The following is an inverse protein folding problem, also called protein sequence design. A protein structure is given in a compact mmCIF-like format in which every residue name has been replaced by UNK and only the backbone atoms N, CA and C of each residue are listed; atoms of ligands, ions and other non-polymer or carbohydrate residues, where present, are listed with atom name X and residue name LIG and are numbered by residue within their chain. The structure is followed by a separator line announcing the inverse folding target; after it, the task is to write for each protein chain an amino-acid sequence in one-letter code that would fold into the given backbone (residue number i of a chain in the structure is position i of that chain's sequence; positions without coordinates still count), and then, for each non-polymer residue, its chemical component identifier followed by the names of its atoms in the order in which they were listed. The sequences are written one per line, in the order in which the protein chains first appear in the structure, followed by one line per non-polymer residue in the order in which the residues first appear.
data_IF_536906878205
#
_entry.id   IF_536906878205
#
_cell.length_a   1.000
_cell.length_b   1.000
_cell.length_c   1.000
_cell.angle_alpha   90.00
_cell.angle_beta   90.00
_cell.angle_gamma   90.00
#
_symmetry.space_group_name_H-M   'P 1'
#
loop_
_entity.id
_entity.type
_entity.pdbx_description
1 polymer ?
#
# COMPACT_ATOMS: atom_id res chain seq x y z
N UNK A 1 -14.32 -3.97 -20.03
CA UNK A 1 -13.62 -2.76 -19.32
C UNK A 1 -12.42 -2.63 -19.33
N UNK A 2 -11.98 -1.50 -20.03
CA UNK A 2 -10.04 -1.44 -20.37
C UNK A 2 -9.94 -0.92 -19.13
N UNK A 3 -8.46 -1.64 -18.73
CA UNK A 3 -7.88 -1.17 -16.94
C UNK A 3 -7.57 0.67 -17.65
N UNK A 4 -7.31 0.99 -16.97
CA UNK A 4 -7.16 2.59 -17.29
C UNK A 4 -5.60 2.68 -17.15
N UNK A 5 -4.67 3.34 -18.05
CA UNK A 5 -3.80 3.76 -18.09
C UNK A 5 -2.85 4.02 -16.40
N UNK A 6 -3.51 4.91 -15.76
CA UNK A 6 -3.16 5.63 -14.33
C UNK A 6 -3.28 4.48 -13.67
N UNK A 7 -4.37 3.45 -13.55
CA UNK A 7 -5.14 2.70 -12.90
C UNK A 7 -3.58 1.72 -12.86
N UNK A 8 -3.53 1.39 -13.77
CA UNK A 8 -1.78 0.29 -14.15
C UNK A 8 -0.92 1.25 -14.22
N UNK A 9 -0.32 2.04 -14.62
CA UNK A 9 0.84 2.98 -13.20
C UNK A 9 1.02 2.78 -12.09
N UNK A 10 -0.10 3.10 -11.43
CA UNK A 10 -0.12 2.80 -9.60
C UNK A 10 -0.26 1.14 -9.68
N UNK A 11 -0.87 1.01 -10.47
CA UNK A 11 -0.62 -0.96 -9.69
C UNK A 11 1.17 -1.80 -10.42
N UNK A 12 1.52 -1.11 -11.53
CA UNK A 12 3.14 -1.29 -12.10
C UNK A 12 3.88 -0.75 -11.26
N UNK A 13 3.83 0.18 -10.88
CA UNK A 13 4.86 1.01 -9.93
C UNK A 13 5.20 0.50 -8.91
N UNK A 14 3.86 -0.26 -8.08
CA UNK A 14 4.45 -1.56 -7.34
C UNK A 14 4.57 -3.00 -7.51
N UNK A 15 5.26 -3.22 -8.50
CA UNK A 15 5.81 -4.58 -8.81
C UNK A 15 5.64 -5.42 -7.63
N UNK A 16 5.61 -7.01 -7.81
CA UNK A 16 5.63 -7.62 -6.45
C UNK A 16 6.75 -6.83 -5.51
N UNK A 17 6.39 -6.15 -4.30
CA UNK A 17 7.54 -5.15 -3.88
C UNK A 17 8.87 -5.68 -3.22
N UNK A 18 9.82 -5.47 -4.49
CA UNK A 18 11.07 -5.61 -4.06
C UNK A 18 10.88 -4.82 -2.84
N UNK A 19 11.93 -5.01 -2.04
CA UNK A 19 12.22 -4.20 -1.02
C UNK A 19 12.70 -3.24 -1.81
N UNK A 20 12.73 -1.78 -1.14
CA UNK A 20 12.82 -0.70 -2.18
C UNK A 20 14.46 -0.88 -1.83
N UNK A 21 15.28 -0.68 -2.63
CA UNK A 21 17.09 -0.48 -2.56
C UNK A 21 17.01 0.67 -2.28
N UNK A 22 17.48 1.65 -1.80
CA UNK A 22 18.01 2.83 -1.52
C UNK A 22 19.43 2.82 -2.42
N UNK A 23 18.77 3.01 -3.53
CA UNK A 23 20.14 3.77 -4.45
C UNK A 23 19.78 5.08 -5.13
N UNK A 24 20.48 5.65 -5.22
CA UNK A 24 20.39 7.58 -5.41
C UNK A 24 19.52 7.37 -6.43
N UNK A 25 18.81 8.12 -6.88
CA UNK A 25 18.65 8.94 -8.22
C UNK A 25 19.58 9.58 -8.77
N UNK A 26 19.90 10.29 -9.43
CA UNK A 26 20.79 10.89 -10.04
C UNK A 26 19.37 12.59 -10.14
N UNK A 27 20.76 13.25 -9.08
CA UNK A 27 19.75 14.94 -9.31
C UNK A 27 19.88 15.52 -10.84
N UNK A 28 19.03 15.98 -11.49
CA UNK A 28 19.11 16.40 -12.74
C UNK A 28 17.84 17.87 -12.33
N UNK A 29 18.65 18.50 -11.71
CA UNK A 29 18.52 20.03 -11.55
C UNK A 29 18.19 20.79 -13.20
N UNK A 30 16.26 21.19 -13.58
CA UNK A 30 16.64 21.95 -14.42
C UNK A 30 15.92 23.12 -13.43
N UNK A 31 16.60 23.74 -13.82
CA UNK A 31 15.89 26.01 -13.24
C UNK A 31 14.90 26.30 -14.27
N UNK A 32 14.12 26.63 -13.81
CA UNK A 32 12.66 27.19 -14.61
C UNK A 32 13.20 28.48 -15.62
N UNK A 33 12.64 28.47 -16.47
CA UNK A 33 12.63 29.77 -17.60
C UNK A 33 11.77 30.49 -16.54
N UNK A 34 11.77 31.77 -16.57
CA UNK A 34 11.13 32.65 -16.40
C UNK A 34 9.74 32.94 -17.74
N UNK A 35 8.81 33.15 -17.82
CA UNK A 35 8.12 34.47 -18.49
C UNK A 35 6.97 33.81 -19.26
N UNK A 36 5.65 33.87 -18.34
CA UNK A 36 4.67 34.47 -19.11
C UNK A 36 3.85 34.78 -18.85
N UNK A 37 3.00 35.97 -18.98
CA UNK A 37 2.35 37.13 -18.46
C UNK A 37 0.84 36.67 -18.58
N UNK A 38 0.50 36.38 -17.34
CA UNK A 38 -1.37 35.81 -17.55
C UNK A 38 -2.15 36.71 -17.95
N UNK A 39 -2.69 36.95 -19.12
CA UNK A 39 -3.81 37.68 -19.61
C UNK A 39 -5.13 37.47 -18.53
N UNK A 40 -5.40 38.24 -17.91
CA UNK A 40 -6.98 38.52 -16.92
C UNK A 40 -7.99 38.48 -17.93
N UNK A 41 -8.72 37.59 -18.64
CA UNK A 41 -9.95 37.63 -19.18
C UNK A 41 -11.10 38.02 -17.97
N UNK A 42 -11.52 39.74 -18.10
CA UNK A 42 -12.03 39.57 -17.03
C UNK A 42 -13.64 39.01 -17.21
N UNK A 43 -14.26 38.33 -16.65
CA UNK A 43 -15.61 38.02 -16.37
C UNK A 43 -16.53 38.15 -15.91
N UNK A 44 -17.45 38.85 -17.19
CA UNK A 44 -18.82 39.61 -16.76
C UNK A 44 -19.61 39.51 -15.54
N UNK A 45 -19.69 40.59 -14.54
CA UNK A 45 -20.49 40.13 -13.42
C UNK A 45 -21.98 40.75 -13.69
N UNK A 46 -22.70 39.54 -13.58
CA UNK A 46 -24.35 39.40 -13.72
C UNK A 46 -24.55 39.08 -12.24
N UNK A 47 -25.18 39.74 -11.24
CA UNK A 47 -25.07 39.70 -9.91
C UNK A 47 -26.02 38.28 -9.51
N UNK A 48 -25.13 37.52 -9.36
CA UNK A 48 -25.76 36.03 -8.31
C UNK A 48 -24.59 36.40 -7.35
N UNK A 49 -24.74 35.37 -6.62
CA UNK A 49 -24.29 35.15 -5.31
C UNK A 49 -22.85 34.15 -5.78
N UNK A 50 -21.92 34.64 -6.21
CA UNK A 50 -20.62 33.83 -6.28
C UNK A 50 -20.24 32.68 -5.54
N UNK A 51 -20.70 31.37 -6.14
CA UNK A 51 -20.24 30.40 -5.11
C UNK A 51 -19.08 30.13 -4.68
N UNK A 52 -18.24 29.68 -3.76
CA UNK A 52 -17.11 29.33 -3.12
C UNK A 52 -16.72 27.89 -3.94
N UNK A 53 -15.48 27.95 -4.55
CA UNK A 53 -14.70 27.15 -5.12
C UNK A 53 -15.34 25.48 -4.19
N UNK A 54 -15.28 25.53 -3.12
CA UNK A 54 -15.88 23.89 -2.10
C UNK A 54 -17.49 24.13 -2.51
N UNK A 55 -17.95 24.83 -2.53
CA UNK A 55 -19.52 25.14 -3.36
C UNK A 55 -19.69 24.67 -4.46
N UNK A 56 -18.78 24.91 -5.42
CA UNK A 56 -19.35 24.51 -6.71
C UNK A 56 -18.45 23.31 -6.89
N UNK A 57 -17.36 22.49 -6.16
CA UNK A 57 -17.04 21.10 -6.16
C UNK A 57 -18.26 20.36 -5.53
N UNK A 58 -18.88 20.63 -4.48
CA UNK A 58 -19.75 19.89 -3.73
C UNK A 58 -21.24 20.12 -4.85
N UNK A 59 -21.22 20.59 -5.33
CA UNK A 59 -22.04 20.60 -6.69
C UNK A 59 -21.96 19.71 -7.87
N UNK A 60 -20.62 20.07 -8.30
CA UNK A 60 -20.31 18.82 -9.56
C UNK A 60 -20.27 17.62 -8.96
N UNK A 61 -20.08 17.18 -7.21
CA UNK A 61 -20.31 15.81 -7.15
C UNK A 61 -21.42 15.55 -6.79
N UNK A 62 -22.45 16.57 -6.78
CA UNK A 62 -23.87 16.16 -6.60
C UNK A 62 -24.55 15.69 -7.90
N UNK A 63 -24.03 16.52 -8.78
CA UNK A 63 -25.10 16.45 -10.08
C UNK A 63 -23.93 14.90 -10.78
N UNK A 64 -22.83 14.74 -11.06
CA UNK A 64 -22.14 13.09 -11.14
C UNK A 64 -23.03 12.19 -10.35
N UNK A 65 -23.55 12.42 -8.97
CA UNK A 65 -24.57 11.42 -8.42
C UNK A 65 -25.48 10.84 -9.26
N UNK A 66 -26.52 12.45 -9.47
CA UNK A 66 -27.79 12.95 -10.50
C UNK A 66 -26.78 11.55 -11.83
N UNK A 67 -26.24 11.34 -12.24
CA UNK A 67 -25.63 10.83 -13.98
C UNK A 67 -25.96 12.08 -14.56
N UNK A 68 -25.68 13.37 -13.96
CA UNK A 68 -25.57 14.59 -15.07
C UNK A 68 -24.25 14.30 -15.51
N UNK A 69 -23.86 14.93 -16.76
CA UNK A 69 -22.24 15.05 -17.31
C UNK A 69 -21.93 16.65 -16.89
N UNK A 70 -20.34 16.53 -17.10
CA UNK A 70 -20.26 18.46 -16.30
C UNK A 70 -19.07 18.35 -17.90
N UNK A 71 -19.45 18.09 -18.53
CA UNK A 71 -18.62 18.72 -20.13
C UNK A 71 -17.99 19.97 -20.02
N UNK A 72 -18.92 21.34 -19.08
CA UNK A 72 -17.96 22.49 -19.01
C UNK A 72 -17.73 22.36 -17.97
N UNK A 73 -17.45 21.93 -16.71
CA UNK A 73 -16.62 21.95 -15.61
C UNK A 73 -15.48 21.26 -15.59
N UNK A 74 -14.25 22.23 -15.46
CA UNK A 74 -12.90 21.79 -15.38
C UNK A 74 -12.65 21.58 -13.97
N UNK A 75 -12.84 20.09 -12.92
CA UNK A 75 -13.23 19.37 -11.81
C UNK A 75 -11.54 19.67 -11.37
N UNK A 76 -10.66 19.35 -12.12
CA UNK A 76 -9.44 19.16 -12.36
C UNK A 76 -8.36 20.42 -11.73
N UNK A 77 -9.22 21.26 -12.70
CA UNK A 77 -8.17 22.73 -12.22
C UNK A 77 -9.05 23.03 -10.78
N UNK A 78 -10.34 22.92 -10.75
CA UNK A 78 -10.75 23.59 -9.41
C UNK A 78 -10.07 22.82 -7.96
N UNK A 79 -10.08 21.51 -8.33
CA UNK A 79 -8.88 20.83 -7.34
C UNK A 79 -7.77 21.46 -6.88
N UNK A 80 -6.71 21.44 -7.89
CA UNK A 80 -6.12 22.40 -7.97
C UNK A 80 -5.43 23.33 -7.25
N UNK A 81 -6.64 24.60 -7.19
CA UNK A 81 -6.69 25.73 -7.07
C UNK A 81 -7.14 25.23 -5.14
N UNK A 82 -8.01 24.26 -5.24
CA UNK A 82 -7.99 23.87 -3.38
C UNK A 82 -6.76 23.61 -2.44
N UNK A 83 -6.21 22.62 -3.88
CA UNK A 83 -5.11 21.92 -3.02
C UNK A 83 -4.04 23.04 -2.55
N UNK A 84 -3.74 23.88 -3.46
CA UNK A 84 -2.84 25.27 -3.47
C UNK A 84 -3.20 25.89 -2.41
N UNK A 85 -4.72 26.31 -1.90
CA UNK A 85 -5.53 27.48 -1.01
C UNK A 85 -5.08 26.86 0.19
N UNK A 86 -5.29 25.48 0.13
CA UNK A 86 -5.85 24.94 1.69
C UNK A 86 -4.37 23.98 2.09
N UNK A 87 -3.59 24.03 1.23
CA UNK A 87 -1.98 23.67 1.47
C UNK A 87 -0.76 24.46 0.96
N UNK A 88 -0.36 25.20 1.67
CA UNK A 88 1.21 26.10 1.32
C UNK A 88 2.23 25.65 1.37
N UNK A 89 2.87 24.16 1.20
CA UNK A 89 3.71 23.24 1.13
C UNK A 89 3.38 22.47 -0.18
N UNK A 90 2.22 22.88 -0.66
CA UNK A 90 1.93 21.79 -1.75
C UNK A 90 2.76 22.53 -3.13
N UNK A 91 3.62 21.70 -3.94
CA UNK A 91 4.15 21.59 -5.01
C UNK A 91 3.76 22.03 -6.34
N UNK A 92 2.66 21.67 -6.22
CA UNK A 92 1.41 21.63 -7.95
C UNK A 92 1.74 20.19 -8.65
N UNK A 93 2.04 19.53 -8.05
CA UNK A 93 2.73 17.95 -8.68
C UNK A 93 1.13 16.95 -8.74
N UNK A 94 0.22 17.16 -8.48
CA UNK A 94 -0.99 16.55 -8.38
C UNK A 94 -0.98 15.72 -9.61
N UNK A 95 -1.77 14.69 -9.98
CA UNK A 95 -2.12 13.20 -10.60
C UNK A 95 -3.17 13.27 -10.57
N UNK A 96 -4.24 13.31 -11.72
CA UNK A 96 -5.33 13.11 -12.10
C UNK A 96 -5.47 12.14 -13.30
N UNK A 97 -6.65 11.17 -12.97
CA UNK A 97 -7.06 10.51 -14.05
C UNK A 97 -8.54 10.68 -13.82
N UNK A 98 -9.51 11.45 -14.57
CA UNK A 98 -10.74 11.15 -14.42
C UNK A 98 -11.86 10.45 -15.86
N UNK A 99 -13.00 10.51 -15.25
CA UNK A 99 -13.88 9.77 -15.92
C UNK A 99 -15.26 10.60 -16.40
N UNK A 100 -15.93 11.12 -17.57
CA UNK A 100 -17.02 11.71 -17.52
C UNK A 100 -16.59 13.19 -17.03
N UNK A 101 -15.45 13.62 -17.24
CA UNK A 101 -15.27 15.35 -16.05
C UNK A 101 -15.06 14.57 -14.56
N UNK A 102 -15.12 13.85 -14.07
CA UNK A 102 -14.67 13.54 -12.59
C UNK A 102 -13.88 12.91 -12.11
N UNK A 103 -13.04 13.05 -11.53
CA UNK A 103 -11.45 12.56 -10.89
C UNK A 103 -11.47 11.51 -10.36
N UNK A 104 -10.86 10.11 -10.67
CA UNK A 104 -11.41 8.33 -10.27
C UNK A 104 -10.58 7.84 -9.66
N UNK A 105 -9.02 8.62 -9.80
CA UNK A 105 -7.67 8.54 -9.19
C UNK A 105 -7.10 9.36 -9.17
N UNK A 106 -6.94 9.61 -8.32
CA UNK A 106 -5.32 10.99 -7.71
C UNK A 106 -4.49 10.25 -6.79
N UNK A 107 -3.42 10.90 -7.81
CA UNK A 107 -1.84 10.97 -6.59
C UNK A 107 -1.44 12.22 -6.36
N UNK A 108 -1.39 12.16 -4.86
CA UNK A 108 -0.69 13.45 -4.12
C UNK A 108 0.84 13.12 -3.80
N UNK A 109 1.65 11.63 -4.33
CA UNK A 109 2.37 11.53 -3.51
C UNK A 109 3.55 12.51 -3.74
N UNK A 110 4.26 12.71 -2.16
CA UNK A 110 5.31 13.69 -2.16
C UNK A 110 5.26 15.01 -2.57
N UNK A 111 3.26 15.33 -2.67
CA UNK A 111 3.12 16.61 -2.70
C UNK A 111 3.61 17.85 -1.93
N UNK A 112 3.36 17.03 -0.68
CA UNK A 112 3.46 18.18 0.25
C UNK A 112 2.21 18.84 1.19
N UNK A 113 1.25 17.84 0.60
CA UNK A 113 -0.37 18.26 1.01
C UNK A 113 -0.53 17.90 2.86
N UNK A 114 -1.33 18.37 3.46
CA UNK A 114 -1.29 17.97 4.50
C UNK A 114 -2.92 17.95 5.03
N UNK A 115 -3.89 19.03 4.14
CA UNK A 115 -5.62 18.85 3.98
C UNK A 115 -5.64 18.18 2.62
N UNK A 116 -6.38 17.37 2.94
CA UNK A 116 -7.13 16.54 1.96
C UNK A 116 -8.72 16.67 1.98
N UNK A 117 -9.18 17.75 2.67
CA UNK A 117 -10.72 17.91 2.98
C UNK A 117 -11.39 18.21 1.45
N UNK A 118 -10.97 18.75 0.11
CA UNK A 118 -11.55 18.87 -1.01
C UNK A 118 -11.77 17.46 -1.27
N UNK A 119 -10.83 16.45 -1.26
CA UNK A 119 -12.12 15.47 -1.59
C UNK A 119 -12.97 14.74 -1.52
N UNK A 120 -13.45 15.19 -0.79
CA UNK A 120 -14.73 14.91 0.34
C UNK A 120 -15.49 14.67 -1.07
N UNK A 121 -16.41 13.01 -1.01
CA UNK A 121 -17.41 12.69 -1.72
C UNK A 121 -16.54 12.65 -3.35
N UNK A 122 -15.69 12.89 -3.44
CA UNK A 122 -15.10 12.57 -5.05
C UNK A 122 -15.37 11.03 -5.24
N UNK A 123 -15.45 10.49 -6.33
CA UNK A 123 -16.20 8.95 -6.89
C UNK A 123 -14.01 8.26 -7.06
N UNK A 124 -13.62 8.96 -6.24
CA UNK A 124 -11.96 7.88 -6.20
C UNK A 124 -11.99 6.15 -5.99
N UNK A 125 -11.73 5.76 -7.02
CA UNK A 125 -11.18 4.25 -6.70
C UNK A 125 -10.53 4.13 -6.33
N UNK A 126 -8.86 4.93 -6.71
CA UNK A 126 -7.74 4.97 -6.23
C UNK A 126 -7.31 5.93 -5.90
N UNK A 127 -6.39 6.02 -4.28
CA UNK A 127 -5.90 7.62 -4.01
C UNK A 127 -4.39 7.28 -3.20
N UNK A 128 -3.34 8.11 -3.88
CA UNK A 128 -2.02 8.16 -3.33
C UNK A 128 -1.75 9.34 -2.68
N UNK A 129 -1.64 8.75 -1.46
CA UNK A 129 -1.15 10.48 -0.73
C UNK A 129 -0.16 10.28 0.16
N UNK A 130 0.96 9.16 -0.69
CA UNK A 130 2.23 8.61 0.21
C UNK A 130 2.91 9.67 0.11
N UNK A 131 4.00 9.57 1.14
CA UNK A 131 5.23 10.83 1.46
C UNK A 131 4.83 11.93 1.80
N UNK A 132 3.19 12.08 2.76
CA UNK A 132 2.42 13.09 2.94
C UNK A 132 2.67 13.49 4.44
N UNK A 133 3.03 14.82 4.93
CA UNK A 133 2.54 14.70 6.37
C UNK A 133 0.91 14.65 6.57
N UNK A 134 -0.03 14.12 6.08
CA UNK A 134 -1.27 13.84 6.56
C UNK A 134 -1.54 13.01 7.66
N UNK A 135 -2.48 13.00 8.25
CA UNK A 135 -2.92 12.50 9.40
C UNK A 135 -4.50 12.39 9.31
N UNK A 136 -5.52 12.87 8.87
CA UNK A 136 -6.55 13.12 8.92
C UNK A 136 -6.77 12.55 7.79
N UNK A 137 -7.81 11.37 7.77
CA UNK A 137 -8.91 10.65 6.67
C UNK A 137 -10.20 10.83 6.63
N UNK A 138 -10.85 11.71 7.09
CA UNK A 138 -11.67 11.86 7.69
C UNK A 138 -13.05 12.25 6.15
N UNK A 139 -11.90 13.15 4.98
CA UNK A 139 -12.38 13.21 3.43
C UNK A 139 -12.86 11.83 2.85
N UNK A 140 -12.12 10.72 3.26
CA UNK A 140 -12.27 9.21 2.21
C UNK A 140 -13.46 8.72 3.05
N UNK A 141 -14.61 8.72 3.98
CA UNK A 141 -15.52 8.47 4.31
C UNK A 141 -16.70 7.83 3.32
N UNK A 142 -16.89 7.11 3.40
CA UNK A 142 -17.83 6.48 2.05
C UNK A 142 -17.29 6.47 0.67
N UNK A 143 -16.19 6.75 0.21
CA UNK A 143 -15.52 6.40 -0.74
C UNK A 143 -15.45 5.38 -1.67
N UNK A 144 -15.41 5.16 -2.85
CA UNK A 144 -15.79 3.73 -3.07
C UNK A 144 -14.12 2.97 -3.91
N UNK A 145 -12.83 3.35 -2.77
CA UNK A 145 -11.76 3.38 -3.02
C UNK A 145 -11.61 1.69 -3.18
N UNK A 146 -10.85 1.57 -3.56
CA UNK A 146 -10.02 0.02 -4.09
C UNK A 146 -8.22 -0.09 -3.39
N UNK A 147 -7.84 1.03 -4.35
CA UNK A 147 -6.37 1.10 -3.79
C UNK A 147 -6.41 2.57 -3.18
N UNK A 148 -5.40 2.08 -1.94
CA UNK A 148 -4.78 3.54 -0.86
C UNK A 148 -3.53 3.36 -0.28
N UNK A 149 -2.97 4.31 -1.04
CA UNK A 149 -1.39 4.00 -0.40
C UNK A 149 -1.27 5.40 0.28
N UNK A 150 -0.65 5.15 1.28
CA UNK A 150 -0.61 5.87 2.72
C UNK A 150 1.01 6.09 3.29
N UNK A 151 1.55 5.32 2.45
CA UNK A 151 3.17 5.45 2.87
C UNK A 151 4.04 6.29 3.53
N UNK A 152 4.48 5.94 4.34
CA UNK A 152 5.21 7.61 4.90
C UNK A 152 4.11 8.54 5.44
N UNK A 153 3.43 8.94 5.59
CA UNK A 153 2.40 9.46 6.12
C UNK A 153 1.92 9.35 7.87
N UNK A 154 1.67 10.41 8.16
CA UNK A 154 1.28 10.33 9.68
C UNK A 154 0.46 10.02 10.62
N UNK A 155 -0.51 9.24 9.61
CA UNK A 155 -1.99 8.31 9.63
C UNK A 155 -1.53 7.46 10.87
N UNK A 156 -2.44 7.51 11.67
CA UNK A 156 -2.81 6.62 13.13
C UNK A 156 -4.04 6.42 13.09
N UNK A 157 -5.37 6.49 12.47
CA UNK A 157 -6.48 6.43 12.67
C UNK A 157 -7.39 5.83 11.43
N UNK A 158 -7.35 4.48 10.86
CA UNK A 158 -8.19 4.25 9.98
C UNK A 158 -9.56 4.13 10.10
N UNK A 159 -10.73 4.11 10.44
CA UNK A 159 -11.41 4.55 11.02
C UNK A 159 -12.36 5.12 10.13
N UNK A 160 -12.14 6.22 9.25
CA UNK A 160 -12.76 7.11 8.17
C UNK A 160 -13.18 5.63 6.96
N UNK A 161 -11.95 4.99 6.44
CA UNK A 161 -11.72 4.59 5.61
C UNK A 161 -12.39 2.43 5.58
N UNK A 162 -13.30 2.67 7.00
CA UNK A 162 -13.80 1.20 7.30
C UNK A 162 -15.12 0.87 6.50
N UNK A 163 -15.04 0.26 5.91
CA UNK A 163 -16.00 -0.83 4.84
C UNK A 163 -15.91 -0.33 3.49
N UNK A 164 -14.79 0.53 3.21
CA UNK A 164 -14.67 0.49 1.67
C UNK A 164 -14.01 -0.65 1.24
N UNK A 165 -14.69 -0.89 0.12
CA UNK A 165 -13.98 -1.82 -0.68
C UNK A 165 -12.92 -2.11 -1.41
N UNK A 166 -11.94 -1.82 -0.34
CA UNK A 166 -10.53 -2.23 -0.35
C UNK A 166 -9.76 -3.45 -1.18
N UNK A 167 -9.63 -3.30 -1.90
CA UNK A 167 -8.37 -4.82 -2.68
C UNK A 167 -7.06 -4.61 -2.21
N UNK A 168 -6.26 -3.44 -2.43
CA UNK A 168 -4.86 -3.32 -1.37
C UNK A 168 -4.50 -2.15 -0.61
N UNK A 169 -3.91 -2.23 0.29
CA UNK A 169 -3.67 -0.93 1.14
C UNK A 169 -2.41 -1.04 1.47
N UNK A 170 -1.87 0.00 1.37
CA UNK A 170 -0.05 0.06 1.70
C UNK A 170 0.00 1.61 2.73
N UNK A 171 0.60 1.28 4.10
CA UNK A 171 0.80 1.34 5.04
C UNK A 171 2.45 1.50 5.53
N UNK A 172 3.13 1.43 4.97
CA UNK A 172 4.67 1.09 5.41
C UNK A 172 4.99 2.25 5.93
N UNK A 173 5.60 2.40 6.91
CA UNK A 173 6.66 3.47 7.74
C UNK A 173 5.16 4.20 8.04
N UNK A 174 4.11 3.85 8.28
CA UNK A 174 3.63 4.89 9.17
C UNK A 174 3.21 4.41 10.73
N UNK A 175 2.40 5.40 11.42
CA UNK A 175 2.62 4.91 12.97
C UNK A 175 1.32 4.47 13.25
N UNK A 176 0.75 3.23 12.49
CA UNK A 176 -0.39 3.05 12.84
C UNK A 176 -0.35 1.57 13.71
N UNK A 177 -1.14 1.58 14.22
CA UNK A 177 -0.84 0.40 15.39
C UNK A 177 -2.31 -0.77 15.68
N UNK A 178 -3.26 -0.06 15.48
CA UNK A 178 -4.96 -0.64 14.97
C UNK A 178 -5.46 -0.66 13.84
N UNK A 179 -5.54 -1.76 13.26
CA UNK A 179 -6.14 -2.57 11.87
C UNK A 179 -7.35 -2.78 12.01
N UNK A 180 -7.94 -2.73 13.01
CA UNK A 180 -9.87 -2.96 13.17
C UNK A 180 -10.73 -2.65 12.50
N UNK A 181 -10.29 -0.79 11.70
CA UNK A 181 -11.27 -0.61 10.59
C UNK A 181 -10.82 -1.62 9.02
N UNK A 182 -9.74 -2.82 9.00
CA UNK A 182 -9.32 -3.56 7.80
C UNK A 182 -10.50 -4.93 7.99
N UNK A 183 -11.15 -5.50 8.84
CA UNK A 183 -11.59 -6.34 9.54
C UNK A 183 -12.85 -6.72 8.39
N UNK A 184 -12.82 -7.45 7.83
CA UNK A 184 -13.63 -8.53 6.95
C UNK A 184 -14.00 -7.07 5.08
N UNK A 185 -13.17 -6.48 5.30
CA UNK A 185 -13.07 -5.87 3.91
C UNK A 185 -12.52 -7.23 2.84
N UNK A 186 -12.67 -6.77 1.41
CA UNK A 186 -12.07 -7.66 0.45
C UNK A 186 -10.68 -7.39 0.08
N UNK A 187 -9.99 -7.56 1.01
CA UNK A 187 -8.53 -6.99 1.07
C UNK A 187 -7.58 -8.20 0.55
N UNK A 188 -7.26 -8.10 -1.08
CA UNK A 188 -5.98 -9.20 -1.40
C UNK A 188 -4.94 -9.27 -0.98
N UNK A 189 -4.44 -7.74 -0.77
CA UNK A 189 -3.12 -7.26 -0.36
C UNK A 189 -3.03 -6.01 0.76
N UNK A 190 -1.75 -6.27 1.62
CA UNK A 190 -2.14 -5.62 3.04
C UNK A 190 -0.20 -5.91 3.21
N UNK A 191 -0.04 -4.40 3.17
CA UNK A 191 1.20 -3.42 3.45
C UNK A 191 1.63 -3.37 4.67
N UNK A 192 2.10 -3.39 5.68
CA UNK A 192 2.32 -2.77 6.97
C UNK A 192 3.80 -2.96 7.37
N UNK A 193 4.50 -3.17 6.30
CA UNK A 193 5.84 -2.94 6.91
C UNK A 193 6.44 -1.26 7.43
N UNK A 194 7.18 -2.02 8.49
CA UNK A 194 8.16 -0.88 9.41
C UNK A 194 6.72 -0.21 10.32
N UNK A 195 5.40 -0.54 10.87
CA UNK A 195 4.28 -0.19 11.42
C UNK A 195 4.61 -0.73 12.94
N UNK A 196 3.52 0.08 13.82
CA UNK A 196 3.55 -0.65 15.30
C UNK A 196 2.57 -1.88 15.45
N UNK A 197 2.05 -2.42 14.31
CA UNK A 197 0.60 -3.22 14.12
C UNK A 197 1.26 -4.32 15.03
N UNK A 198 0.49 -4.77 15.88
CA UNK A 198 0.63 -5.82 17.11
C UNK A 198 -0.26 -6.93 17.18
N UNK A 199 -1.55 -6.47 16.91
CA UNK A 199 -2.68 -7.81 16.70
C UNK A 199 -3.20 -7.39 15.77
N UNK A 200 -3.12 -8.45 15.07
CA UNK A 200 -3.35 -9.02 13.58
C UNK A 200 -4.72 -9.65 13.73
N UNK A 201 -5.34 -10.01 15.02
CA UNK A 201 -6.95 -10.69 14.91
C UNK A 201 -7.78 -9.83 13.96
N UNK A 202 -7.78 -8.72 13.64
CA UNK A 202 -8.86 -8.16 12.34
C UNK A 202 -8.73 -9.39 11.14
N UNK A 203 -7.60 -9.69 11.05
CA UNK A 203 -7.36 -10.31 9.80
C UNK A 203 -7.98 -11.35 9.63
N UNK A 204 -8.37 -12.70 10.53
CA UNK A 204 -9.25 -13.05 10.97
C UNK A 204 -10.08 -13.80 9.68
N UNK A 205 -9.95 -14.98 9.12
CA UNK A 205 -11.39 -15.36 8.10
C UNK A 205 -11.22 -14.42 6.83
N UNK A 206 -10.06 -13.08 6.46
CA UNK A 206 -10.27 -12.39 5.21
C UNK A 206 -9.78 -13.93 3.97
N UNK A 207 -11.28 -14.31 3.56
CA UNK A 207 -11.28 -15.22 2.70
C UNK A 207 -10.49 -14.79 1.14
N UNK A 208 -10.38 -13.66 1.00
CA UNK A 208 -9.79 -13.05 -0.22
C UNK A 208 -8.16 -12.78 -0.26
N UNK A 209 -7.46 -13.01 1.20
CA UNK A 209 -6.02 -12.27 1.63
C UNK A 209 -5.13 -12.94 0.44
N UNK A 210 -4.55 -12.37 -0.01
CA UNK A 210 -3.59 -13.56 -0.74
C UNK A 210 -2.10 -13.23 -0.48
N UNK A 211 -2.22 -12.14 -0.33
CA UNK A 211 -0.27 -10.93 0.23
C UNK A 211 -0.45 -10.24 1.66
N UNK A 212 0.22 -10.80 2.17
CA UNK A 212 0.73 -10.20 3.75
C UNK A 212 1.74 -9.61 3.88
N UNK A 213 2.42 -8.44 3.98
CA UNK A 213 3.72 -7.62 4.51
C UNK A 213 3.84 -7.08 5.92
N UNK A 214 4.66 -7.80 6.75
CA UNK A 214 4.70 -6.87 8.16
C UNK A 214 6.30 -7.49 8.38
N UNK A 215 6.79 -6.60 7.26
CA UNK A 215 8.71 -6.85 7.92
C UNK A 215 8.78 -5.85 9.11
N UNK A 216 9.54 -5.81 10.43
CA UNK A 216 9.81 -5.42 11.35
C UNK A 216 8.42 -4.77 12.07
N UNK A 217 7.39 -5.22 11.59
CA UNK A 217 6.12 -4.96 12.76
C UNK A 217 6.05 -5.41 14.05
N UNK A 218 6.15 -5.20 14.87
CA UNK A 218 6.09 -5.82 16.67
C UNK A 218 4.78 -6.95 16.44
N UNK A 219 4.79 -7.56 15.34
CA UNK A 219 3.93 -9.25 15.13
C UNK A 219 4.44 -10.43 16.14
N UNK A 220 4.24 -10.95 16.91
CA UNK A 220 4.26 -11.95 17.90
C UNK A 220 3.60 -13.28 17.51
N UNK A 221 2.22 -13.30 17.66
CA UNK A 221 1.26 -13.95 17.09
C UNK A 221 0.40 -14.05 16.23
N UNK A 222 1.03 -14.81 15.16
CA UNK A 222 0.07 -15.77 13.87
C UNK A 222 -1.20 -16.34 13.60
N UNK A 223 -1.40 -16.50 14.69
CA UNK A 223 -2.73 -17.57 15.01
C UNK A 223 -4.03 -16.80 13.74
N UNK A 224 -4.09 -15.88 13.91
CA UNK A 224 -5.25 -15.38 12.97
C UNK A 224 -5.13 -15.72 11.75
N UNK A 225 -3.80 -15.89 11.18
CA UNK A 225 -3.82 -16.67 9.75
C UNK A 225 -3.84 -17.56 9.52
N UNK A 226 -4.37 -18.99 10.53
CA UNK A 226 -4.73 -19.83 10.62
C UNK A 226 -5.46 -20.18 8.99
N UNK A 227 -5.13 -20.67 8.31
CA UNK A 227 -6.17 -20.85 6.80
C UNK A 227 -6.70 -20.20 5.94
N UNK A 228 -5.73 -18.96 5.89
CA UNK A 228 -5.92 -18.10 5.31
C UNK A 228 -5.14 -18.34 3.88
N UNK A 229 -5.64 -17.94 2.69
CA UNK A 229 -5.29 -18.51 1.28
C UNK A 229 -4.36 -17.56 0.71
N UNK A 230 -3.22 -17.13 2.14
CA UNK A 230 -2.15 -16.52 1.77
C UNK A 230 -1.32 -17.07 0.55
N UNK A 231 -0.82 -16.68 -0.54
CA UNK A 231 0.39 -16.82 -1.41
C UNK A 231 1.86 -15.88 -1.48
N UNK A 232 1.61 -14.75 -0.59
CA UNK A 232 2.77 -14.46 -0.17
C UNK A 232 2.41 -14.08 1.39
N UNK A 233 3.76 -13.86 2.26
CA UNK A 233 3.85 -13.76 3.93
C UNK A 233 5.07 -13.63 4.06
N UNK A 234 5.18 -11.80 4.62
CA UNK A 234 6.81 -11.90 5.18
C UNK A 234 6.60 -11.27 6.44
N UNK A 235 7.16 -12.40 7.29
CA UNK A 235 7.83 -11.52 8.92
C UNK A 235 8.76 -11.23 9.07
N UNK A 236 9.90 -10.84 7.75
CA UNK A 236 11.02 -10.49 8.36
C UNK A 236 10.83 -9.31 9.51
N UNK A 237 12.40 -10.31 10.23
CA UNK A 237 12.24 -8.84 11.59
C UNK A 237 10.94 -8.58 12.88
N UNK A 238 10.31 -9.82 12.47
CA UNK A 238 9.22 -9.44 14.01
C UNK A 238 9.73 -10.48 15.27
N UNK A 239 8.61 -10.25 16.01
CA UNK A 239 8.85 -11.41 17.39
C UNK A 239 8.29 -12.60 16.85
N UNK A 240 8.00 -13.06 15.99
CA UNK A 240 7.10 -14.53 15.77
C UNK A 240 8.18 -15.41 15.99
N UNK A 241 8.15 -16.32 16.67
CA UNK A 241 8.59 -17.99 17.08
C UNK A 241 7.82 -18.93 16.46
N UNK A 242 6.31 -19.28 16.82
CA UNK A 242 5.68 -20.35 16.04
C UNK A 242 4.77 -20.18 15.00
N UNK A 243 5.00 -20.86 14.32
CA UNK A 243 4.87 -21.19 12.79
C UNK A 243 4.29 -21.98 12.40
N UNK A 244 3.46 -23.03 13.50
CA UNK A 244 2.76 -23.78 12.92
C UNK A 244 0.85 -23.48 12.60
N UNK A 245 0.65 -22.56 13.02
CA UNK A 245 -0.40 -22.05 11.53
C UNK A 245 -0.40 -21.48 10.06
N UNK A 246 0.89 -21.29 9.94
CA UNK A 246 1.33 -21.95 8.37
C UNK A 246 0.86 -23.53 8.21
N UNK A 247 1.37 -24.01 8.56
CA UNK A 247 0.59 -25.69 8.10
C UNK A 247 -0.17 -25.89 7.94
N UNK A 248 -1.43 -25.14 7.87
CA UNK A 248 -2.58 -24.96 7.21
C UNK A 248 -3.10 -24.47 5.87
N UNK A 249 -1.85 -23.84 5.61
CA UNK A 249 -1.64 -22.96 4.20
C UNK A 249 -1.88 -23.53 2.81
N UNK A 250 -2.21 -24.17 2.46
CA UNK A 250 -1.80 -24.89 0.68
C UNK A 250 -1.10 -24.07 -0.05
N UNK A 251 -1.61 -22.92 0.01
CA UNK A 251 -1.43 -21.77 -1.42
C UNK A 251 -0.41 -20.86 -0.78
N UNK A 252 0.65 -20.96 0.24
CA UNK A 252 1.81 -20.25 0.18
C UNK A 252 2.73 -20.46 -0.39
N UNK A 253 3.28 -19.85 -0.99
CA UNK A 253 4.44 -19.95 -1.78
C UNK A 253 5.87 -19.39 -1.93
N UNK A 254 5.71 -17.94 -1.28
CA UNK A 254 6.37 -17.36 -0.72
C UNK A 254 6.69 -16.86 0.84
N UNK A 255 7.47 -17.02 1.53
CA UNK A 255 7.72 -17.08 2.78
C UNK A 255 9.14 -16.29 3.23
N UNK A 256 9.00 -15.38 3.86
CA UNK A 256 10.18 -15.08 4.67
C UNK A 256 10.32 -14.52 5.94
N UNK A 257 11.05 -15.36 7.01
CA UNK A 257 11.44 -15.28 7.96
C UNK A 257 12.56 -15.17 8.80
N UNK A 258 13.18 -14.05 7.76
CA UNK A 258 15.00 -13.83 8.51
C UNK A 258 14.27 -13.00 9.31
N UNK A 259 15.73 -13.00 10.37
CA UNK A 259 15.47 -11.99 11.37
C UNK A 259 14.55 -11.79 12.50
N UNK A 260 13.56 -12.91 12.41
CA UNK A 260 12.43 -13.33 13.19
C UNK A 260 12.94 -14.38 14.41
N UNK A 261 12.33 -14.50 15.39
CA UNK A 261 12.43 -15.71 16.52
C UNK A 261 12.10 -17.21 16.30
N UNK A 262 12.41 -17.32 15.25
CA UNK A 262 11.72 -18.62 14.29
C UNK A 262 12.97 -19.63 14.34
N UNK A 263 12.76 -20.84 15.02
CA UNK A 263 13.60 -21.39 15.40
C UNK A 263 13.32 -23.15 14.86
N UNK A 264 11.82 -23.34 14.84
CA UNK A 264 11.68 -24.50 13.81
C UNK A 264 10.66 -24.34 12.96
N UNK A 265 11.27 -25.01 11.72
CA UNK A 265 10.79 -24.59 10.45
C UNK A 265 10.02 -26.58 9.90
N UNK A 266 9.92 -27.33 10.65
CA UNK A 266 9.28 -28.58 10.39
C UNK A 266 7.36 -27.95 9.85
N UNK A 267 7.11 -27.30 10.88
CA UNK A 267 5.50 -26.61 10.28
C UNK A 267 5.62 -26.57 8.99
N UNK A 268 6.01 -25.75 8.30
CA UNK A 268 6.29 -26.00 7.14
C UNK A 268 6.76 -26.42 5.82
N UNK A 269 7.64 -27.62 6.27
CA UNK A 269 8.34 -28.96 5.56
C UNK A 269 7.33 -28.99 4.01
N UNK A 270 6.14 -29.42 4.96
CA UNK A 270 4.92 -29.88 3.16
C UNK A 270 3.93 -29.03 2.64
N UNK A 271 4.63 -27.60 2.92
CA UNK A 271 3.80 -26.53 2.16
C UNK A 271 4.66 -26.87 0.64
N UNK A 272 3.76 -25.62 -0.37
CA UNK A 272 4.23 -26.03 -1.78
C UNK A 272 5.26 -24.47 -2.44
N UNK A 273 6.47 -24.43 -1.43
CA UNK A 273 6.98 -23.35 -1.15
C UNK A 273 7.86 -23.04 -2.26
N UNK A 274 8.37 -21.58 -3.38
CA UNK A 274 8.89 -21.83 -4.14
C UNK A 274 10.12 -20.52 -3.81
N UNK A 275 10.01 -19.87 -2.63
CA UNK A 275 11.10 -19.06 -1.55
C UNK A 275 10.80 -18.96 -0.37
N UNK A 276 11.70 -19.47 -0.02
CA UNK A 276 11.67 -19.37 1.89
C UNK A 276 13.79 -18.64 1.85
N UNK A 277 13.19 -17.81 2.73
CA UNK A 277 13.73 -16.59 3.11
C UNK A 277 13.72 -17.05 4.89
N UNK A 278 15.11 -16.98 5.61
CA UNK A 278 15.27 -17.33 6.95
C UNK A 278 16.58 -16.85 7.62
N UNK A 279 17.13 -17.12 8.70
CA UNK A 279 18.36 -16.72 9.64
C UNK A 279 18.58 -18.54 9.79
N UNK A 280 19.46 -18.88 8.97
CA UNK A 280 19.82 -20.31 8.80
C UNK A 280 20.15 -20.59 10.40
N UNK A 281 21.31 -19.73 10.71
CA UNK A 281 22.19 -20.18 11.83
C UNK A 281 21.24 -19.66 13.16
N UNK A 282 19.59 -19.62 13.31
CA UNK A 282 19.02 -19.82 14.59
C UNK A 282 18.09 -21.00 14.32
N UNK A 283 18.15 -21.94 12.80
CA UNK A 283 17.36 -22.83 12.90
C UNK A 283 17.98 -24.21 14.11
N UNK A 284 17.51 -24.47 14.93
CA UNK A 284 17.32 -25.83 15.80
C UNK A 284 16.53 -27.03 15.25
N UNK A 285 15.22 -27.14 14.43
CA UNK A 285 14.50 -28.08 13.55
C UNK A 285 14.39 -28.20 12.50
N UNK A 286 14.12 -28.94 11.65
CA UNK A 286 13.30 -28.84 10.24
C UNK A 286 14.20 -28.35 8.96
N UNK A 287 15.62 -28.25 8.78
CA UNK A 287 16.74 -27.96 8.27
C UNK A 287 16.25 -29.34 7.36
N UNK A 288 16.75 -30.66 7.69
CA UNK A 288 16.68 -31.79 6.37
C UNK A 288 14.84 -32.04 5.86
N UNK A 289 14.05 -31.21 6.47
CA UNK A 289 12.97 -31.68 5.95
C UNK A 289 12.65 -30.51 5.09
N UNK A 290 12.85 -28.80 5.36
CA UNK A 290 13.10 -28.07 4.04
C UNK A 290 13.72 -28.47 2.87
N UNK A 291 15.11 -29.67 3.44
CA UNK A 291 16.13 -29.91 2.60
C UNK A 291 15.47 -30.93 0.89
N UNK A 292 14.29 -31.59 1.54
CA UNK A 292 13.85 -32.27 0.87
C UNK A 292 12.51 -31.61 -0.05
N UNK A 293 12.50 -30.13 0.09
CA UNK A 293 11.36 -29.64 -0.78
C UNK A 293 11.71 -29.17 -2.13
N UNK A 294 10.76 -30.32 -3.24
CA UNK A 294 11.36 -29.91 -4.52
C UNK A 294 11.12 -29.02 -5.11
N UNK A 295 10.00 -28.32 -4.46
CA UNK A 295 9.45 -26.79 -5.52
C UNK A 295 9.56 -25.76 -4.89
N UNK A 296 11.19 -25.45 -3.84
CA UNK A 296 11.92 -24.45 -4.00
C UNK A 296 12.76 -24.20 -5.05
N UNK A 297 12.46 -22.71 -5.35
CA UNK A 297 13.26 -22.33 -6.20
C UNK A 297 14.41 -21.43 -5.91
N UNK A 298 13.91 -21.16 -4.95
CA UNK A 298 14.67 -19.52 -4.30
C UNK A 298 15.39 -20.05 -2.66
N UNK A 299 16.13 -19.86 -1.66
CA UNK A 299 16.45 -20.15 -0.97
C UNK A 299 17.55 -19.24 -0.11
N UNK A 300 17.36 -18.46 1.05
CA UNK A 300 18.93 -17.65 1.76
C UNK A 300 17.77 -16.85 2.82
N UNK A 301 19.04 -15.86 3.15
CA UNK A 301 18.26 -15.06 4.24
C UNK A 301 18.17 -13.87 4.00
N UNK A 302 18.11 -13.43 2.87
CA UNK A 302 17.51 -12.12 2.20
C UNK A 302 17.11 -12.35 1.22
N UNK A 303 16.47 -10.95 0.19
CA UNK A 303 16.11 -10.92 -0.89
C UNK A 303 17.66 -10.86 -1.41
N UNK A 304 18.35 -10.00 -1.54
CA UNK A 304 19.70 -10.10 -2.21
C UNK A 304 20.75 -11.25 -2.47
N UNK A 305 20.79 -12.40 -1.29
CA UNK A 305 21.22 -12.99 -0.99
C UNK A 305 20.70 -14.28 -1.20
N UNK A 306 19.81 -14.39 -1.81
CA UNK A 306 18.84 -15.37 -2.24
C UNK A 306 19.62 -16.55 -3.37
N UNK A 307 19.56 -17.70 -3.09
CA UNK A 307 20.36 -18.61 -4.29
C UNK A 307 19.32 -19.85 -4.56
N UNK A 308 19.69 -20.10 -5.73
CA UNK A 308 19.36 -21.68 -5.89
C UNK A 308 19.29 -22.72 -4.94
N UNK A 309 18.64 -23.58 -4.46
CA UNK A 309 19.15 -24.92 -3.29
C UNK A 309 19.88 -25.43 -3.38
N UNK A 310 20.41 -25.67 -4.66
CA UNK A 310 21.90 -26.51 -4.67
C UNK A 310 23.16 -26.18 -3.71
N UNK A 311 22.80 -24.49 -4.62
CA UNK A 311 24.03 -23.33 -4.26
C UNK A 311 23.78 -23.00 -2.79
N UNK A 312 22.62 -22.99 -2.00
CA UNK A 312 22.57 -22.64 -0.48
C UNK A 312 23.09 -23.88 0.27
N UNK A 313 22.80 -25.09 -0.34
CA UNK A 313 22.85 -26.34 0.87
C UNK A 313 24.66 -26.22 0.96
N UNK A 314 25.19 -26.19 -0.12
CA UNK A 314 26.53 -26.18 -0.12
C UNK A 314 26.91 -25.53 0.65
N UNK A 315 26.76 -23.84 0.54
CA UNK A 315 27.37 -23.28 1.54
C UNK A 315 27.06 -23.39 2.89
N UNK A 316 25.63 -23.74 3.31
CA UNK A 316 25.28 -24.41 4.19
C UNK A 316 25.91 -25.14 5.06
N UNK A 317 26.13 -26.29 3.90
CA UNK A 317 27.31 -27.82 4.63
C UNK A 317 28.63 -27.30 4.78
N UNK A 318 29.17 -26.46 4.43
CA UNK A 318 30.76 -25.63 4.70
C UNK A 318 30.52 -24.71 5.59
N UNK A 319 29.15 -24.52 5.96
CA UNK A 319 29.53 -23.25 7.47
C UNK A 319 29.68 -22.14 7.27
N UNK A 320 29.04 -21.53 6.15
CA UNK A 320 28.95 -19.81 5.93
C UNK A 320 27.84 -19.56 6.63
N UNK A 321 26.96 -19.84 7.15
CA UNK A 321 25.78 -19.83 8.07
C UNK A 321 26.12 -20.08 9.32
N UNK A 322 27.42 -20.20 9.85
CA UNK A 322 27.08 -20.89 11.46
C UNK A 322 27.87 -19.69 12.25
#
# INVERSE_FOLDING_TARGET
MRALPFLLIILTGCGPAGESDSETLPNHSVKPKSGAQSETGGISTTGGVQKSPDEILADAVKKTREGEDLEDMNVEQLLRELLEAKNPDYNGQAQFQSERGMPVAVSLAGTGVSDISMLEGLPLMALDLSNNPISNLSALKGMPLRELFLEKTRVTDLSPIQGAPLIQIFLNETRISNIKALQGMPLKNIYLPETRVKDISPLRGMAALEGLWLNNAPVENIEPLRGLPLVTLTLRGTAVKDISPLATMPRLQRLHLAESRVTDLTPIAHLPLTRLLFTPGRIKKGIEAVRKMTRLKEIGDSLEGKLQPNAFWQQYDNGVYR
#
